data_IF_280449652661
#
_entry.id   IF_280449652661
#
_cell.length_a   1.000
_cell.length_b   1.000
_cell.length_c   1.000
_cell.angle_alpha   90.00
_cell.angle_beta   90.00
_cell.angle_gamma   90.00
#
_symmetry.space_group_name_H-M   'P 1'
#
loop_
_entity.id
_entity.type
_entity.pdbx_description
1 polymer ?
#
# COMPACT_ATOMS: atom_id res chain seq x y z
N UNK A 1 -18.95 12.61 5.44
CA UNK A 1 -20.24 11.39 5.67
C UNK A 1 -19.10 9.93 5.41
N UNK A 2 -19.30 8.89 6.14
CA UNK A 2 -19.08 7.21 6.11
C UNK A 2 -20.60 6.84 5.08
N UNK A 3 -20.79 7.79 3.66
CA UNK A 3 -22.29 6.83 3.24
C UNK A 3 -21.87 5.42 2.46
N UNK A 4 -22.72 4.44 2.36
CA UNK A 4 -22.73 3.48 2.35
C UNK A 4 -22.38 2.75 1.11
N UNK A 5 -22.31 3.70 0.25
CA UNK A 5 -21.69 4.15 -1.20
C UNK A 5 -19.83 3.60 -0.69
N UNK A 6 -19.47 4.47 0.33
CA UNK A 6 -17.99 4.62 -0.06
C UNK A 6 -17.75 2.88 1.01
N UNK A 7 -18.29 2.45 1.78
CA UNK A 7 -18.48 1.72 2.52
C UNK A 7 -19.20 1.26 4.29
N UNK A 8 -18.69 -0.03 4.41
CA UNK A 8 -19.61 -0.43 5.69
C UNK A 8 -19.05 -1.54 7.15
N UNK A 9 -17.63 -1.49 6.78
CA UNK A 9 -17.14 -2.28 7.83
C UNK A 9 -15.36 -1.83 7.83
N UNK A 10 -14.87 -0.40 8.32
CA UNK A 10 -13.85 -0.34 8.92
C UNK A 10 -13.19 -1.48 9.78
N UNK A 11 -12.28 -1.96 9.93
CA UNK A 11 -11.22 -2.73 9.98
C UNK A 11 -10.02 -2.45 11.12
N UNK A 12 -9.99 -0.72 10.91
CA UNK A 12 -8.58 -0.53 11.83
C UNK A 12 -7.35 -0.38 10.62
N UNK A 13 -6.31 -0.41 10.94
CA UNK A 13 -5.32 -0.40 11.01
C UNK A 13 -4.09 0.33 11.26
N UNK A 14 -2.84 0.77 10.83
CA UNK A 14 -1.21 1.10 11.66
C UNK A 14 -0.57 2.00 11.06
N UNK A 15 -0.18 2.72 11.67
CA UNK A 15 1.01 3.46 11.05
C UNK A 15 2.41 2.72 10.80
N UNK A 16 2.80 3.35 9.65
CA UNK A 16 3.96 2.44 8.89
C UNK A 16 5.24 2.84 8.88
N UNK A 17 6.10 1.98 9.47
CA UNK A 17 7.15 2.42 9.55
C UNK A 17 8.52 2.04 8.95
N UNK A 18 8.09 1.21 8.07
CA UNK A 18 8.88 0.27 7.04
C UNK A 18 9.76 1.29 6.25
N UNK A 19 10.40 0.56 4.63
CA UNK A 19 10.71 1.31 4.06
C UNK A 19 10.14 1.30 2.49
N UNK A 20 10.04 -0.07 2.74
CA UNK A 20 9.73 -0.87 1.20
C UNK A 20 8.57 0.00 0.66
N UNK A 21 7.66 0.83 0.93
CA UNK A 21 6.94 1.91 0.14
C UNK A 21 7.35 3.00 -0.06
N UNK A 22 8.55 3.41 0.41
CA UNK A 22 9.24 4.72 0.23
C UNK A 22 8.91 5.42 1.19
N UNK A 23 9.56 7.16 1.44
CA UNK A 23 9.86 7.75 2.21
C UNK A 23 8.69 8.70 2.53
N UNK A 24 7.63 8.76 1.16
CA UNK A 24 6.14 9.43 1.09
C UNK A 24 5.38 8.80 1.93
N UNK A 25 5.31 7.82 2.17
CA UNK A 25 4.51 6.69 2.86
C UNK A 25 4.66 6.47 4.68
N UNK A 26 6.24 6.96 4.74
CA UNK A 26 6.41 6.93 6.40
C UNK A 26 5.92 7.86 7.39
N UNK A 27 5.37 6.76 8.45
CA UNK A 27 4.44 7.71 9.28
C UNK A 27 2.72 7.67 9.10
N UNK A 28 2.90 7.62 7.96
CA UNK A 28 0.86 7.63 7.35
C UNK A 28 0.41 6.61 8.03
N UNK A 29 -1.05 6.56 8.55
CA UNK A 29 -1.58 5.71 9.40
C UNK A 29 -2.73 5.01 8.19
N UNK A 30 -1.94 3.67 8.00
CA UNK A 30 -3.00 2.94 6.76
C UNK A 30 -4.20 2.18 7.98
N UNK A 31 -5.64 2.19 6.77
CA UNK A 31 -6.95 1.74 7.29
C UNK A 31 -7.47 1.31 6.34
N UNK A 32 -8.71 0.41 6.50
CA UNK A 32 -8.92 -0.37 5.05
C UNK A 32 -10.84 -0.53 6.21
N UNK A 33 -11.52 -0.98 5.07
CA UNK A 33 -12.77 -1.34 5.11
C UNK A 33 -13.25 -2.81 4.44
N UNK A 34 -13.52 -3.61 5.29
CA UNK A 34 -13.81 -5.15 4.54
C UNK A 34 -14.95 -5.63 3.78
N UNK A 35 -16.12 -4.68 3.68
CA UNK A 35 -17.16 -4.76 3.13
C UNK A 35 -17.10 -3.99 1.45
N UNK A 36 -16.09 -2.70 1.71
CA UNK A 36 -15.98 -2.13 0.09
C UNK A 36 -14.56 -2.51 -0.15
N UNK A 37 -14.01 -3.61 0.08
CA UNK A 37 -12.23 -3.53 -0.03
C UNK A 37 -11.43 -2.45 -0.51
N UNK A 38 -11.68 -1.82 1.08
CA UNK A 38 -10.75 -0.57 0.33
C UNK A 38 -9.77 -0.75 1.39
N UNK A 39 -8.84 0.57 1.01
CA UNK A 39 -7.16 0.75 1.32
C UNK A 39 -7.31 2.52 1.07
N UNK A 40 -6.90 3.04 2.61
CA UNK A 40 -6.51 3.88 2.63
C UNK A 40 -5.38 4.52 3.54
N UNK A 41 -4.44 6.00 3.50
CA UNK A 41 -3.47 6.40 4.67
C UNK A 41 -4.34 7.74 4.97
N UNK A 42 -3.89 8.57 5.98
CA UNK A 42 -3.89 9.87 6.16
C UNK A 42 -2.25 9.69 6.73
N UNK A 43 -2.01 10.97 6.76
CA UNK A 43 -1.29 11.68 7.69
C UNK A 43 -1.92 11.99 9.11
N UNK A 44 -1.44 10.85 10.17
CA UNK A 44 -2.10 11.30 11.42
C UNK A 44 -1.67 12.84 11.55
N UNK A 45 -0.75 13.74 11.91
CA UNK A 45 -0.17 14.77 12.21
C UNK A 45 -0.52 15.94 11.23
N UNK A 46 -1.04 15.72 10.26
CA UNK A 46 -1.78 16.96 9.43
C UNK A 46 -1.90 17.90 9.94
N UNK A 47 -1.96 19.03 9.55
CA UNK A 47 -3.23 20.06 9.93
C UNK A 47 -4.26 19.92 8.99
N UNK A 48 -4.90 19.71 8.49
CA UNK A 48 -5.52 19.06 7.79
C UNK A 48 -5.53 17.39 7.63
N UNK A 49 -6.28 16.59 8.61
CA UNK A 49 -6.22 15.09 8.34
C UNK A 49 -7.27 14.54 7.55
N UNK A 50 -8.29 15.20 6.64
CA UNK A 50 -8.77 15.02 5.60
C UNK A 50 -8.12 15.18 4.38
N UNK A 51 -7.97 16.30 4.06
CA UNK A 51 -6.91 16.89 2.65
C UNK A 51 -5.61 15.88 2.41
N UNK A 52 -5.13 14.99 3.67
CA UNK A 52 -4.16 14.11 3.63
C UNK A 52 -4.47 12.78 3.01
N UNK A 53 -6.04 12.35 2.97
CA UNK A 53 -6.34 11.08 2.56
C UNK A 53 -5.89 10.80 1.50
N UNK A 54 -5.16 9.29 1.44
CA UNK A 54 -4.61 8.82 -0.06
C UNK A 54 -5.64 7.69 -0.08
N UNK A 55 -6.20 7.32 -1.70
CA UNK A 55 -6.44 5.81 -1.76
C UNK A 55 -5.56 5.08 -2.70
N UNK A 56 -6.02 3.82 -2.25
CA UNK A 56 -4.54 2.52 -2.29
C UNK A 56 -5.32 1.47 -2.83
N UNK A 57 -6.80 1.40 -2.93
CA UNK A 57 -7.39 0.36 -3.15
C UNK A 57 -6.81 -0.47 -4.60
N UNK A 58 -6.46 0.41 -5.01
CA UNK A 58 -5.52 -0.13 -6.47
C UNK A 58 -4.21 -1.33 -6.28
N UNK A 59 -4.46 -0.86 -4.73
CA UNK A 59 -3.10 -2.18 -4.71
C UNK A 59 -3.70 -3.47 -3.78
N UNK A 60 -4.56 -3.53 -4.16
CA UNK A 60 -5.46 -4.45 -3.60
C UNK A 60 -5.71 -5.26 -4.65
N UNK A 61 -5.12 -6.55 -4.62
CA UNK A 61 -5.85 -8.23 -5.24
C UNK A 61 -7.16 -7.95 -5.55
N UNK A 62 -7.73 -8.48 -6.94
CA UNK A 62 -9.27 -8.56 -7.14
C UNK A 62 -9.48 -9.52 -6.29
N UNK A 63 -11.02 -9.61 -5.75
CA UNK A 63 -11.55 -10.78 -4.97
C UNK A 63 -11.43 -11.28 -3.55
N UNK A 64 -10.34 -10.39 -3.43
CA UNK A 64 -10.30 -10.70 -1.41
C UNK A 64 -10.56 -9.36 -0.53
N UNK A 65 -10.98 -9.21 0.21
CA UNK A 65 -12.07 -8.89 1.17
C UNK A 65 -10.79 -9.06 2.43
N UNK A 66 -10.06 -7.53 2.70
CA UNK A 66 -9.57 -6.96 3.36
C UNK A 66 -10.00 -7.44 5.27
N UNK A 67 -9.21 -8.23 5.47
CA UNK A 67 -9.76 -8.32 7.21
C UNK A 67 -8.46 -7.48 8.29
N UNK A 68 -7.32 -7.78 8.16
CA UNK A 68 -6.39 -7.20 8.66
C UNK A 68 -5.43 -6.25 8.15
N UNK A 69 -4.66 -5.23 8.49
CA UNK A 69 -3.66 -4.52 8.18
C UNK A 69 -2.59 -4.42 9.35
N UNK A 70 -1.77 -5.30 9.08
CA UNK A 70 -0.42 -5.70 10.38
C UNK A 70 0.89 -4.78 9.73
N UNK A 71 1.69 -4.13 10.97
CA UNK A 71 3.10 -4.06 10.45
C UNK A 71 3.76 -5.24 11.39
N UNK A 72 4.89 -5.88 10.12
CA UNK A 72 5.28 -6.74 10.27
C UNK A 72 7.23 -6.48 10.46
N UNK A 73 7.73 -7.18 10.15
CA UNK A 73 9.23 -7.13 10.55
C UNK A 73 9.84 -5.59 9.82
N UNK A 74 10.97 -4.93 10.47
CA UNK A 74 11.26 -3.60 10.27
C UNK A 74 9.94 -2.46 10.13
N UNK A 75 9.15 -2.80 10.34
CA UNK A 75 7.40 -2.02 10.45
C UNK A 75 6.91 -1.85 8.74
N UNK A 76 7.61 -3.23 8.51
CA UNK A 76 6.78 -3.37 6.60
C UNK A 76 5.21 -3.75 6.98
N UNK A 77 4.39 -3.15 5.49
CA UNK A 77 3.13 -3.24 5.91
C UNK A 77 2.92 -4.74 5.27
N UNK A 78 1.79 -5.46 6.02
CA UNK A 78 1.30 -6.77 5.97
C UNK A 78 -0.17 -6.52 5.92
N UNK A 79 -1.12 -7.10 4.86
CA UNK A 79 -2.62 -7.00 4.48
C UNK A 79 -2.97 -8.41 4.73
N UNK A 80 -3.70 -8.65 5.43
CA UNK A 80 -4.59 -10.21 5.39
C UNK A 80 -5.79 -10.47 4.52
N UNK A 81 -6.19 -10.76 3.56
CA UNK A 81 -6.91 -10.90 3.07
C UNK A 81 -8.05 -12.54 2.77
N UNK A 82 -9.28 -12.53 2.90
CA UNK A 82 -9.91 -13.88 2.65
C UNK A 82 -11.09 -13.62 1.68
N UNK A 83 -11.28 -14.17 0.59
CA UNK A 83 -12.13 -14.27 -0.20
C UNK A 83 -13.21 -15.26 -0.06
N UNK A 84 -14.58 -14.97 -0.65
CA UNK A 84 -15.54 -15.70 -0.72
C UNK A 84 -15.10 -17.00 -1.82
N UNK A 85 -14.53 -18.15 -1.13
CA UNK A 85 -13.95 -19.37 -1.90
C UNK A 85 -13.17 -19.43 -2.15
N UNK A 86 -12.17 -18.37 -2.04
CA UNK A 86 -10.79 -18.57 -2.43
C UNK A 86 -9.70 -18.79 -1.20
N UNK A 87 -8.70 -18.99 -0.70
CA UNK A 87 -7.87 -19.43 0.43
C UNK A 87 -7.50 -18.20 0.59
N UNK A 88 -7.93 -17.51 2.19
CA UNK A 88 -7.23 -16.82 2.45
C UNK A 88 -5.52 -16.39 1.83
N UNK A 89 -5.05 -15.21 2.50
CA UNK A 89 -3.76 -15.24 2.15
C UNK A 89 -3.50 -14.00 2.45
N UNK A 90 -1.94 -13.79 3.40
CA UNK A 90 -1.33 -12.91 3.76
C UNK A 90 -0.68 -12.27 2.64
N UNK A 91 -0.92 -10.98 2.11
CA UNK A 91 0.08 -10.09 1.34
C UNK A 91 1.46 -9.15 2.10
N UNK A 92 2.16 -9.06 1.29
CA UNK A 92 3.41 -7.93 2.15
C UNK A 92 2.99 -6.89 1.00
N UNK A 93 3.22 -5.36 1.00
CA UNK A 93 3.21 -4.50 0.24
C UNK A 93 4.41 -3.99 0.16
N UNK A 94 4.78 -3.89 -0.98
CA UNK A 94 6.02 -3.29 -1.65
C UNK A 94 5.87 -2.58 -2.79
N UNK A 95 6.73 -1.11 -2.50
CA UNK A 95 6.60 -0.15 -3.88
C UNK A 95 6.86 -0.81 -5.46
N UNK A 96 6.21 -0.53 -6.44
CA UNK A 96 6.66 -1.12 -7.56
C UNK A 96 7.26 -0.12 -8.20
N UNK A 97 8.88 0.06 -8.40
CA UNK A 97 9.58 0.92 -9.03
C UNK A 97 9.03 1.20 -10.12
N UNK A 98 8.58 2.69 -10.52
CA UNK A 98 8.06 3.12 -11.76
C UNK A 98 9.00 2.78 -12.75
N UNK A 99 7.80 2.33 -13.73
CA UNK A 99 8.89 2.16 -15.32
C UNK A 99 10.05 2.92 -15.77
N UNK A 100 9.64 4.18 -15.82
CA UNK A 100 11.04 4.96 -15.98
C UNK A 100 12.41 4.82 -15.49
N UNK A 101 12.26 4.71 -14.02
CA UNK A 101 13.07 4.09 -13.61
C UNK A 101 13.80 2.59 -13.49
N UNK A 102 13.31 1.88 -13.96
CA UNK A 102 13.63 0.92 -14.68
C UNK A 102 14.51 0.66 -16.01
N UNK A 103 13.93 1.42 -16.59
CA UNK A 103 14.51 2.02 -17.74
C UNK A 103 15.91 2.80 -17.40
N UNK A 104 15.84 4.00 -17.26
CA UNK A 104 16.87 4.52 -16.32
C UNK A 104 18.24 3.82 -15.98
N UNK A 105 17.81 2.86 -14.89
CA UNK A 105 18.81 1.61 -14.48
C UNK A 105 19.18 0.97 -15.90
N UNK A 106 18.05 0.41 -17.08
CA UNK A 106 18.75 -0.47 -17.83
C UNK A 106 19.55 0.53 -18.96
N UNK A 107 19.83 1.48 -19.40
CA UNK A 107 20.37 2.19 -20.18
C UNK A 107 21.34 2.99 -19.19
N UNK A 108 21.36 2.94 -17.78
CA UNK A 108 22.81 3.54 -17.50
C UNK A 108 23.69 1.83 -17.90
N UNK A 109 23.26 0.86 -17.24
CA UNK A 109 24.11 -0.61 -17.24
C UNK A 109 24.05 -0.55 -18.53
N UNK A 110 23.73 -0.41 -19.74
CA UNK A 110 24.12 -0.46 -21.18
C UNK A 110 24.99 0.22 -21.68
N UNK A 111 24.95 1.68 -21.10
CA UNK A 111 25.71 2.98 -20.81
C UNK A 111 27.39 2.64 -20.63
N UNK A 112 27.46 1.81 -19.47
CA UNK A 112 28.49 1.45 -18.85
C UNK A 112 29.02 0.20 -19.60
N UNK A 113 28.60 -0.98 -19.97
CA UNK A 113 29.07 -1.69 -21.07
C UNK A 113 29.20 -1.22 -22.19
N UNK A 114 29.23 -0.10 -22.53
CA UNK A 114 29.14 0.36 -23.69
C UNK A 114 30.92 0.74 -23.83
N UNK A 115 31.04 1.89 -22.12
CA UNK A 115 32.34 2.14 -21.90
C UNK A 115 33.84 1.94 -21.97
N UNK A 116 32.88 0.07 -21.46
CA UNK A 116 34.41 -0.44 -21.55
C UNK A 116 34.42 -1.71 -22.88
N UNK A 117 34.58 -1.44 -23.76
CA UNK A 117 35.26 -1.73 -25.09
C UNK A 117 36.12 -0.33 -25.67
#
# INVERSE_FOLDING_TARGET
>A
DYDRTLGGTVIGGVVYHGSSLGAAFSGRYFFGDYLAGKLWSIDPVASDIAASLQDHSSWLPSGINLVSIDAGEGGELYLTGIGFGEPGAVYKLEAVPEPGSMVALGLGVLALLRRRR
#
